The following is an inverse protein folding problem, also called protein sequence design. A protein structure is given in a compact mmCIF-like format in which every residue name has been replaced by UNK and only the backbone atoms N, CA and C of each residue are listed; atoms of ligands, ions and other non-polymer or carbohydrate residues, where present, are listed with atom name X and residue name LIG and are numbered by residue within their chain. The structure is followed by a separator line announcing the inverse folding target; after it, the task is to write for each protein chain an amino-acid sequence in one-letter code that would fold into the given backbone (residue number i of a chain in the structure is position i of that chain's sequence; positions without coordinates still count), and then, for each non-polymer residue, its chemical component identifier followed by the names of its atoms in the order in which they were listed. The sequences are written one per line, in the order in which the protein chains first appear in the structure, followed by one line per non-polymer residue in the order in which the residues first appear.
data_IF_744687019334
#
_entry.id   IF_744687019334
#
_cell.length_a   1.000
_cell.length_b   1.000
_cell.length_c   1.000
_cell.angle_alpha   90.00
_cell.angle_beta   90.00
_cell.angle_gamma   90.00
#
_symmetry.space_group_name_H-M   'P 1'
#
loop_
_entity.id
_entity.type
_entity.pdbx_description
1 polymer ?
#
# COMPACT_ATOMS: atom_id res chain seq x y z
N UNK A 1 19.47 -21.49 -10.08
CA UNK A 1 18.31 -21.77 -9.09
C UNK A 1 18.48 -21.03 -7.76
N UNK A 2 16.95 -20.13 -8.14
CA UNK A 2 16.73 -19.10 -7.33
C UNK A 2 16.84 -19.11 -5.79
N UNK A 3 17.29 -18.62 -5.04
CA UNK A 3 17.01 -18.80 -3.37
C UNK A 3 15.96 -18.81 -3.13
N UNK A 4 15.61 -19.67 -2.28
CA UNK A 4 14.01 -19.81 -1.00
C UNK A 4 14.84 -19.72 -0.02
N UNK A 5 13.22 -18.46 0.18
CA UNK A 5 12.88 -17.81 1.03
C UNK A 5 11.82 -18.43 2.05
N UNK A 6 11.93 -18.61 3.34
CA UNK A 6 10.85 -18.96 3.94
C UNK A 6 10.15 -17.91 4.72
N UNK A 7 9.25 -18.69 4.88
CA UNK A 7 8.25 -17.73 5.96
C UNK A 7 8.16 -18.09 7.28
N UNK A 8 7.91 -17.32 7.84
CA UNK A 8 7.72 -17.22 9.28
C UNK A 8 6.58 -17.14 9.78
N UNK A 9 5.76 -17.75 10.37
CA UNK A 9 4.72 -17.59 10.57
C UNK A 9 4.05 -18.16 12.33
N UNK A 10 3.97 -17.28 12.72
CA UNK A 10 3.71 -17.40 14.48
C UNK A 10 2.48 -16.79 14.73
N UNK A 11 1.81 -16.40 14.04
CA UNK A 11 0.17 -15.89 14.28
C UNK A 11 -0.63 -16.96 13.52
N UNK A 12 -2.10 -16.38 13.74
CA UNK A 12 -2.90 -17.68 13.12
C UNK A 12 -4.01 -17.26 12.13
N UNK A 13 -4.05 -18.03 10.91
CA UNK A 13 -4.71 -17.66 9.55
C UNK A 13 -5.37 -19.12 10.32
N UNK A 14 -6.98 -18.22 9.86
CA UNK A 14 -8.04 -19.10 9.54
C UNK A 14 -9.15 -18.61 8.03
N UNK A 15 -8.92 -19.48 7.65
CA UNK A 15 -9.58 -18.92 6.10
C UNK A 15 -9.83 -20.54 5.51
N UNK A 16 -10.17 -20.85 4.66
CA UNK A 16 -11.08 -21.67 3.73
C UNK A 16 -10.01 -21.95 2.78
N UNK A 17 -9.23 -21.01 2.26
CA UNK A 17 -8.48 -20.95 1.11
C UNK A 17 -6.97 -19.85 1.65
N UNK A 18 -6.08 -20.43 1.26
CA UNK A 18 -5.03 -19.87 2.08
C UNK A 18 -3.65 -20.08 0.66
N UNK A 19 -3.12 -18.54 0.12
CA UNK A 19 -1.96 -18.59 -0.88
C UNK A 19 -0.95 -17.56 0.06
N UNK A 20 0.23 -18.46 0.46
CA UNK A 20 1.43 -17.44 1.10
C UNK A 20 2.43 -17.51 0.10
N UNK A 21 3.15 -16.23 -0.67
CA UNK A 21 4.50 -16.14 -1.16
C UNK A 21 5.52 -16.06 -0.10
N UNK A 22 6.67 -15.90 -0.56
CA UNK A 22 7.87 -16.70 -0.21
C UNK A 22 8.10 -15.33 0.85
N UNK A 23 8.90 -15.75 1.71
CA UNK A 23 9.56 -14.87 3.34
C UNK A 23 8.62 -14.15 3.68
N UNK A 24 7.61 -14.23 4.14
CA UNK A 24 6.15 -13.77 5.01
C UNK A 24 6.49 -14.01 5.82
N UNK A 25 6.35 -12.73 7.13
CA UNK A 25 6.60 -13.13 8.40
C UNK A 25 5.11 -12.42 8.85
N UNK A 26 4.82 -13.50 9.48
CA UNK A 26 3.34 -13.10 10.59
C UNK A 26 3.80 -13.00 12.09
N UNK A 27 3.84 -12.19 13.08
CA UNK A 27 4.17 -12.44 14.11
C UNK A 27 3.20 -13.02 15.07
N UNK A 28 3.94 -13.13 16.58
CA UNK A 28 3.12 -13.67 17.86
C UNK A 28 1.67 -13.10 17.91
N UNK A 29 0.95 -13.53 17.73
CA UNK A 29 -0.64 -12.81 18.47
C UNK A 29 -1.18 -12.15 17.10
N UNK A 30 -0.45 -11.98 15.71
CA UNK A 30 -1.73 -11.55 15.30
C UNK A 30 -2.44 -12.60 14.53
N UNK A 31 -3.37 -12.25 14.18
CA UNK A 31 -4.62 -13.26 14.10
C UNK A 31 -5.27 -12.51 12.28
N UNK A 32 -5.60 -13.77 11.47
CA UNK A 32 -6.61 -13.59 10.64
C UNK A 32 -7.54 -14.63 10.12
N UNK A 33 -8.61 -13.72 10.15
CA UNK A 33 -10.07 -14.88 10.30
C UNK A 33 -10.84 -14.29 9.74
N UNK A 34 -12.31 -14.48 9.20
CA UNK A 34 -13.68 -14.06 9.03
C UNK A 34 -14.34 -13.69 10.59
N UNK A 35 -15.83 -12.79 10.13
CA UNK A 35 -16.74 -12.99 10.94
C UNK A 35 -16.97 -13.97 11.71
N UNK A 36 -17.04 -14.35 12.40
CA UNK A 36 -17.43 -15.54 12.96
C UNK A 36 -17.56 -16.93 12.44
N UNK A 37 -16.18 -16.87 11.81
CA UNK A 37 -15.91 -18.24 11.34
C UNK A 37 -14.60 -17.95 10.63
N UNK A 38 -13.83 -18.88 9.50
CA UNK A 38 -13.05 -18.85 9.04
C UNK A 38 -13.17 -17.59 7.73
N UNK A 39 -12.22 -17.00 7.77
CA UNK A 39 -12.37 -16.32 6.11
C UNK A 39 -12.24 -17.08 5.05
N UNK A 40 -13.02 -16.75 3.77
CA UNK A 40 -12.91 -17.70 2.77
C UNK A 40 -11.51 -17.56 1.74
N UNK A 41 -11.00 -16.29 1.82
CA UNK A 41 -9.72 -16.35 1.31
C UNK A 41 -8.65 -15.48 1.88
N UNK A 42 -7.08 -15.99 1.90
CA UNK A 42 -6.61 -14.88 2.48
C UNK A 42 -5.59 -14.98 1.64
N UNK A 43 -4.70 -14.24 0.88
CA UNK A 43 -3.87 -14.24 -0.23
C UNK A 43 -2.21 -13.42 0.43
N UNK A 44 -1.42 -13.63 0.69
CA UNK A 44 -0.28 -13.16 0.86
C UNK A 44 0.55 -12.89 0.12
N UNK A 45 1.09 -11.88 -0.59
CA UNK A 45 2.44 -11.50 -1.85
C UNK A 45 3.80 -11.89 -0.75
N UNK A 46 4.80 -11.94 -2.01
CA UNK A 46 6.58 -11.97 -1.19
C UNK A 46 6.85 -10.97 -0.12
N UNK A 47 7.08 -11.42 0.54
CA UNK A 47 7.94 -10.50 1.82
C UNK A 47 7.36 -9.91 2.67
N UNK A 48 5.73 -10.47 2.62
CA UNK A 48 4.96 -9.32 3.75
C UNK A 48 4.97 -9.07 5.43
N UNK A 49 4.99 -8.43 5.66
CA UNK A 49 5.18 -8.55 7.25
C UNK A 49 3.31 -8.02 7.62
N UNK A 50 2.99 -8.87 8.76
CA UNK A 50 1.99 -8.79 9.54
C UNK A 50 2.47 -8.66 11.35
N UNK A 51 2.39 -7.45 11.78
CA UNK A 51 3.39 -6.87 13.10
C UNK A 51 2.09 -8.14 13.97
N UNK A 52 2.86 -8.04 15.29
CA UNK A 52 2.61 -8.55 16.60
C UNK A 52 0.69 -8.18 17.06
N UNK A 53 0.35 -8.90 17.19
CA UNK A 53 -1.02 -8.64 17.82
C UNK A 53 -1.81 -7.80 17.00
N UNK A 54 -1.87 -7.86 15.53
CA UNK A 54 -2.61 -7.02 14.56
C UNK A 54 -3.80 -8.30 14.57
N UNK A 55 -4.96 -7.90 14.25
CA UNK A 55 -6.44 -8.28 14.06
C UNK A 55 -7.05 -7.86 12.39
N UNK A 56 -6.96 -8.90 12.11
CA UNK A 56 -7.52 -9.35 10.45
C UNK A 56 -8.83 -9.93 10.35
N UNK A 57 -10.44 -9.16 10.57
CA UNK A 57 -11.46 -9.71 10.55
C UNK A 57 -12.51 -9.88 9.01
N UNK A 58 -12.09 -10.53 8.15
CA UNK A 58 -12.78 -10.04 7.01
C UNK A 58 -12.99 -11.36 6.26
N UNK A 59 -14.07 -11.50 5.25
CA UNK A 59 -14.52 -12.47 4.46
C UNK A 59 -13.14 -13.03 3.23
N UNK A 60 -12.38 -12.11 3.49
CA UNK A 60 -11.56 -12.30 2.22
C UNK A 60 -10.61 -11.31 2.09
N UNK A 61 -8.85 -11.28 2.18
CA UNK A 61 -8.07 -10.59 2.38
C UNK A 61 -6.94 -10.73 1.86
N UNK A 62 -6.37 -9.67 0.83
CA UNK A 62 -4.91 -9.68 -0.06
C UNK A 62 -4.06 -8.75 0.21
N UNK A 63 -3.11 -9.00 0.51
CA UNK A 63 -1.64 -8.33 1.14
C UNK A 63 -0.45 -8.24 -0.47
N UNK A 64 -0.16 -7.25 -1.20
CA UNK A 64 0.88 -7.24 -1.65
C UNK A 64 1.78 -7.59 -1.67
N UNK A 65 2.80 -8.01 -2.58
CA UNK A 65 4.67 -7.81 -2.24
C UNK A 65 5.05 -7.27 -1.62
N UNK A 66 5.93 -7.09 -0.55
CA UNK A 66 6.60 -6.07 0.74
C UNK A 66 6.10 -5.12 0.59
N UNK A 67 4.75 -5.53 1.37
CA UNK A 67 3.62 -4.95 2.31
C UNK A 67 3.47 -4.64 3.46
N UNK A 68 3.94 -4.21 4.12
CA UNK A 68 4.17 -4.07 6.05
C UNK A 68 2.55 -3.32 6.64
N UNK A 69 2.45 -4.31 7.21
CA UNK A 69 0.99 -4.37 8.39
C UNK A 69 1.62 -4.20 9.73
N UNK A 70 1.93 -3.06 10.26
CA UNK A 70 2.66 -2.79 11.16
C UNK A 70 1.48 -3.16 12.71
N UNK A 71 2.08 -3.61 13.74
CA UNK A 71 1.70 -4.16 15.02
C UNK A 71 0.69 -3.50 15.53
N UNK A 72 -0.56 -4.26 15.95
CA UNK A 72 -1.94 -3.44 16.97
C UNK A 72 -2.63 -2.86 16.07
N UNK A 73 -2.74 -3.50 15.14
CA UNK A 73 -3.79 -2.88 13.96
C UNK A 73 -4.86 -3.49 13.82
N UNK A 74 -5.66 -2.88 13.28
CA UNK A 74 -7.28 -3.40 13.38
C UNK A 74 -7.78 -3.20 12.03
N UNK A 75 -8.11 -4.19 11.41
CA UNK A 75 -8.39 -4.04 10.24
C UNK A 75 -9.74 -5.07 10.20
N UNK A 76 -10.85 -4.90 9.86
CA UNK A 76 -12.02 -5.08 9.66
C UNK A 76 -13.11 -5.00 8.76
N UNK A 77 -14.23 -5.90 8.70
CA UNK A 77 -15.52 -5.30 7.51
C UNK A 77 -16.26 -6.22 7.22
N UNK A 78 -17.07 -6.19 6.08
CA UNK A 78 -18.00 -7.00 5.76
C UNK A 78 -18.00 -7.61 4.41
N UNK A 79 -17.00 -6.38 3.91
CA UNK A 79 -16.41 -6.66 2.25
C UNK A 79 -14.89 -7.24 2.25
N UNK A 80 -14.83 -7.23 1.03
CA UNK A 80 -13.07 -8.00 0.95
C UNK A 80 -12.47 -6.45 1.43
N UNK A 81 -11.07 -6.92 1.38
CA UNK A 81 -10.23 -5.80 1.32
C UNK A 81 -8.74 -6.48 0.93
N UNK A 82 -8.01 -5.44 -0.11
CA UNK A 82 -6.98 -5.52 -0.65
C UNK A 82 -5.89 -4.67 -1.08
N UNK A 83 -5.10 -4.54 -0.10
CA UNK A 83 -3.47 -3.60 -0.25
C UNK A 83 -2.96 -4.40 -0.86
N UNK A 84 -2.11 -3.56 -1.75
CA UNK A 84 -1.38 -3.50 -2.87
C UNK A 84 0.12 -3.94 -2.46
N UNK A 85 1.54 -3.52 -3.62
CA UNK A 85 2.40 -3.83 -3.26
C UNK A 85 2.86 -2.94 -2.49
N UNK A 86 4.11 -3.14 -2.02
CA UNK A 86 5.52 -2.05 -1.60
C UNK A 86 4.08 -0.78 -0.46
N UNK A 87 3.29 -1.24 0.18
CA UNK A 87 2.54 -0.46 1.18
C UNK A 87 3.26 -0.74 2.83
N UNK A 88 3.18 0.62 3.28
CA UNK A 88 3.15 0.77 4.40
C UNK A 88 2.15 1.41 5.59
N UNK A 89 1.36 0.00 6.42
CA UNK A 89 0.39 0.36 7.32
C UNK A 89 1.44 0.29 8.69
N UNK A 90 1.19 1.76 9.38
CA UNK A 90 1.95 2.01 10.63
C UNK A 90 1.34 1.48 11.34
N UNK A 91 1.67 1.01 12.80
CA UNK A 91 0.71 0.01 13.66
C UNK A 91 -0.37 1.35 14.36
N UNK A 92 -1.26 0.76 14.94
CA UNK A 92 -2.26 1.11 15.84
C UNK A 92 -3.48 1.53 14.81
N UNK A 93 -3.33 1.58 13.58
CA UNK A 93 -4.02 2.09 12.14
C UNK A 93 -5.36 0.43 12.03
N UNK A 94 -6.70 1.75 12.00
CA UNK A 94 -7.71 0.86 11.91
C UNK A 94 -8.14 0.97 10.32
N UNK A 95 -8.72 0.12 9.74
CA UNK A 95 -8.93 -0.27 8.43
C UNK A 95 -10.09 -0.92 7.84
N UNK A 96 -10.73 -0.10 7.75
CA UNK A 96 -12.47 -0.84 7.73
C UNK A 96 -13.10 -0.86 6.15
N UNK A 97 -13.48 -2.33 5.92
CA UNK A 97 -14.04 -2.30 4.97
C UNK A 97 -15.54 -3.02 4.99
N UNK A 98 -16.45 -1.99 6.04
CA UNK A 98 -17.81 -2.52 5.52
C UNK A 98 -18.41 -1.93 4.12
N UNK A 99 -17.61 -0.75 3.65
CA UNK A 99 -18.64 -0.36 2.22
C UNK A 99 -17.51 -0.94 1.27
N UNK A 100 -16.42 -1.77 1.26
CA UNK A 100 -15.11 -2.24 1.09
C UNK A 100 -14.00 -1.30 0.54
N UNK A 101 -13.30 -1.80 0.67
CA UNK A 101 -11.60 -1.20 0.60
C UNK A 101 -10.57 -1.59 -0.32
N UNK A 102 -10.08 -0.90 -1.45
CA UNK A 102 -8.89 -1.21 -2.26
C UNK A 102 -7.90 -0.13 -1.69
N UNK A 103 -6.63 -0.75 -1.48
CA UNK A 103 -5.69 0.40 -1.56
C UNK A 103 -4.63 -0.19 -2.38
N UNK A 104 -4.36 0.91 -3.96
CA UNK A 104 -3.12 0.33 -4.31
C UNK A 104 -1.95 0.32 -3.88
N UNK A 105 -1.18 0.25 -5.10
CA UNK A 105 0.43 -0.08 -5.14
C UNK A 105 0.66 1.11 -3.94
N UNK A 106 1.99 1.04 -3.20
CA UNK A 106 3.22 2.13 -2.65
C UNK A 106 2.29 3.54 -1.96
N UNK A 107 0.75 2.63 -1.78
CA UNK A 107 0.83 3.65 -0.17
C UNK A 107 1.16 3.91 1.05
N UNK A 108 0.96 4.82 2.04
CA UNK A 108 1.77 5.12 2.97
C UNK A 108 0.50 5.16 4.13
N UNK A 109 0.07 4.66 4.62
CA UNK A 109 -0.59 4.93 5.69
C UNK A 109 0.20 5.08 6.96
N UNK A 110 0.40 6.52 7.70
CA UNK A 110 1.26 6.26 8.92
C UNK A 110 0.30 5.46 10.00
N UNK A 111 1.18 5.98 11.82
CA UNK A 111 0.22 4.85 12.45
C UNK A 111 -0.57 5.93 13.35
N UNK A 112 -1.55 5.27 13.86
CA UNK A 112 -2.52 5.68 14.44
C UNK A 112 -3.86 6.52 13.53
N UNK A 113 -3.81 6.02 12.38
CA UNK A 113 -4.55 6.29 11.28
C UNK A 113 -5.82 5.97 11.26
N UNK A 114 -6.67 6.47 10.76
CA UNK A 114 -8.03 5.72 10.41
C UNK A 114 -8.84 5.83 9.42
N UNK A 115 -9.27 4.92 8.33
CA UNK A 115 -9.56 4.81 7.21
C UNK A 115 -10.63 4.24 7.39
N UNK A 116 -12.18 4.28 7.17
CA UNK A 116 -13.27 4.24 7.52
C UNK A 116 -14.12 4.38 5.95
N UNK A 117 -15.20 3.22 6.28
CA UNK A 117 -15.96 3.08 4.73
C UNK A 117 -17.01 3.70 4.57
N UNK A 118 -17.54 3.50 5.95
CA UNK A 118 -19.05 3.95 6.52
C UNK A 118 -19.17 4.87 7.48
N UNK A 119 -20.24 5.37 7.43
CA UNK A 119 -21.34 6.32 8.96
C UNK A 119 -22.54 5.42 8.93
N UNK A 120 -22.54 5.00 9.94
CA UNK A 120 -23.93 3.83 10.96
C UNK A 120 -24.11 3.89 11.97
N UNK A 121 -24.42 5.03 12.51
CA UNK A 121 -25.37 4.22 14.21
C UNK A 121 -26.34 5.40 14.27
N UNK A 122 -26.71 6.43 13.65
CA UNK A 122 -28.06 6.79 14.14
C UNK A 122 -29.23 6.47 13.84
N UNK A 123 -30.42 6.47 14.76
CA UNK A 123 -31.74 5.75 14.29
C UNK A 123 -32.32 6.81 13.29
N UNK A 124 -32.56 6.02 12.11
CA UNK A 124 -32.95 6.31 10.72
C UNK A 124 -34.50 6.69 10.79
N UNK A 125 -35.41 5.54 12.15
CA UNK A 125 -36.60 5.77 12.10
C UNK A 125 -37.32 6.88 12.93
N UNK A 126 -35.93 7.99 13.36
CA UNK A 126 -36.37 9.07 14.27
C UNK A 126 -35.80 10.11 13.28
N UNK A 127 -35.50 9.53 12.18
CA UNK A 127 -34.87 11.02 11.66
C UNK A 127 -33.66 11.09 11.05
N UNK A 128 -32.85 10.09 11.67
CA UNK A 128 -31.59 10.86 11.32
C UNK A 128 -30.68 10.27 9.67
N UNK A 129 -30.26 11.40 9.42
CA UNK A 129 -29.72 11.45 8.25
C UNK A 129 -28.21 11.01 7.62
N UNK A 130 -27.46 11.13 8.36
CA UNK A 130 -25.95 10.27 8.66
C UNK A 130 -25.88 9.07 8.64
N UNK A 131 -26.36 8.50 6.99
CA UNK A 131 -25.95 6.94 7.01
C UNK A 131 -25.11 7.32 5.60
N UNK A 132 -24.35 6.10 5.90
CA UNK A 132 -23.28 5.95 4.34
C UNK A 132 -22.65 4.55 5.03
N UNK A 133 -22.70 4.26 3.50
CA UNK A 133 -21.66 2.50 3.26
C UNK A 133 -21.11 2.88 1.65
N UNK A 134 -20.29 3.06 2.14
CA UNK A 134 -19.57 3.59 0.52
C UNK A 134 -18.20 2.64 0.35
N UNK A 135 -18.20 1.61 -0.96
CA UNK A 135 -16.83 1.54 -1.75
C UNK A 135 -15.56 2.27 -1.36
N UNK A 136 -14.65 2.16 -1.12
CA UNK A 136 -13.23 3.61 -1.45
C UNK A 136 -11.97 2.80 -1.80
N UNK A 137 -11.76 3.59 -2.77
CA UNK A 137 -10.37 3.05 -3.15
C UNK A 137 -9.18 4.48 -3.37
N UNK A 138 -8.35 3.85 -2.60
CA UNK A 138 -7.33 4.63 -2.37
C UNK A 138 -5.93 4.19 -3.40
N UNK A 139 -5.98 5.71 -4.47
CA UNK A 139 -5.08 5.52 -5.47
C UNK A 139 -3.61 5.16 -4.91
N UNK A 140 -2.64 5.14 -5.98
CA UNK A 140 -1.47 4.58 -5.87
C UNK A 140 -0.57 5.73 -5.48
N UNK A 141 0.42 5.47 -4.65
CA UNK A 141 1.46 6.01 -4.24
C UNK A 141 0.65 7.54 -3.14
N UNK A 142 -0.40 7.65 -2.48
CA UNK A 142 -1.29 7.99 -1.41
C UNK A 142 -0.17 8.33 -0.39
N UNK A 143 -0.43 9.07 0.16
CA UNK A 143 0.19 8.98 2.10
C UNK A 143 -0.52 9.68 3.10
N UNK A 144 -0.66 8.86 3.65
CA UNK A 144 -1.18 9.97 5.02
C UNK A 144 -0.43 9.91 5.89
N UNK A 145 0.02 10.60 6.56
CA UNK A 145 1.20 10.74 7.19
C UNK A 145 1.43 10.56 8.46
N UNK A 146 0.21 10.32 9.26
CA UNK A 146 0.14 10.16 10.20
C UNK A 146 -1.04 10.42 11.45
N UNK A 147 -1.87 9.95 12.21
CA UNK A 147 -2.57 10.13 13.07
C UNK A 147 -3.87 11.00 12.11
N UNK A 148 -4.30 10.72 10.89
CA UNK A 148 -5.19 10.93 9.76
C UNK A 148 -6.28 10.04 10.13
N UNK A 149 -7.44 10.36 10.30
CA UNK A 149 -9.16 9.91 9.94
C UNK A 149 -9.70 10.51 8.98
N UNK A 150 -9.95 9.58 8.02
CA UNK A 150 -9.89 9.25 6.77
C UNK A 150 -12.07 8.75 6.31
N UNK A 151 -12.85 9.90 6.53
CA UNK A 151 -14.51 9.28 6.07
C UNK A 151 -14.34 8.57 4.37
N UNK A 152 -15.56 8.26 4.48
CA UNK A 152 -15.65 7.55 2.73
C UNK A 152 -15.77 8.63 1.90
N UNK A 153 -14.26 8.38 1.32
CA UNK A 153 -13.98 9.91 0.15
C UNK A 153 -13.31 9.04 -0.98
N UNK A 154 -13.30 9.94 -2.13
CA UNK A 154 -12.59 9.44 -3.05
C UNK A 154 -10.81 9.70 -2.98
N UNK A 155 -10.41 9.20 -2.99
CA UNK A 155 -8.53 9.76 -3.14
C UNK A 155 -7.07 9.36 -4.14
N UNK A 156 -7.45 10.34 -4.78
CA UNK A 156 -6.65 9.95 -6.32
C UNK A 156 -5.25 9.89 -5.98
N UNK A 157 -4.86 9.21 -6.49
CA UNK A 157 -3.12 8.91 -6.58
C UNK A 157 -2.35 10.34 -6.36
N UNK A 158 -1.26 9.97 -5.91
CA UNK A 158 -0.11 10.90 -5.48
C UNK A 158 -0.83 11.89 -4.42
N UNK A 159 -1.81 11.74 -4.19
CA UNK A 159 -2.36 12.73 -2.60
C UNK A 159 -1.45 12.48 -1.53
N UNK A 160 -1.52 13.96 -0.62
CA UNK A 160 -1.29 13.32 0.36
C UNK A 160 -1.60 14.26 1.70
N UNK A 161 -2.08 13.46 3.01
CA UNK A 161 -2.53 14.34 3.86
C UNK A 161 -1.39 14.34 4.92
N UNK A 162 -1.56 15.46 5.40
CA UNK A 162 -0.38 15.49 6.70
C UNK A 162 -0.64 15.27 7.94
N UNK A 163 0.41 15.23 9.12
CA UNK A 163 -0.28 14.87 10.09
C UNK A 163 -1.53 14.92 10.48
N UNK A 164 -2.18 14.50 11.50
CA UNK A 164 -2.96 14.65 11.76
C UNK A 164 -4.79 15.54 11.36
N UNK A 165 -4.50 14.99 10.46
CA UNK A 165 -5.56 15.53 9.21
C UNK A 165 -6.83 14.44 9.41
N UNK A 166 -8.04 15.52 9.46
CA UNK A 166 -9.57 14.74 8.87
C UNK A 166 -10.12 14.90 8.10
N UNK A 167 -9.60 14.14 6.69
CA UNK A 167 -10.20 14.07 5.29
C UNK A 167 -11.56 13.84 5.06
N UNK A 168 -12.07 14.38 4.66
CA UNK A 168 -13.94 14.44 4.27
C UNK A 168 -14.47 14.71 3.46
N UNK A 169 -13.47 15.11 2.61
CA UNK A 169 -13.67 15.28 0.86
C UNK A 169 -12.76 14.69 -0.38
N UNK A 170 -13.35 14.55 -1.22
CA UNK A 170 -12.18 13.91 -2.43
C UNK A 170 -10.87 14.38 -2.46
N UNK A 171 -9.61 13.88 -2.40
CA UNK A 171 -8.53 14.43 -2.10
C UNK A 171 -8.09 13.88 -4.04
N UNK A 172 -7.86 15.22 -4.15
CA UNK A 172 -7.33 15.31 -5.78
C UNK A 172 -5.93 14.78 -6.10
N UNK A 173 -5.06 13.82 -7.62
CA UNK A 173 -4.28 13.58 -8.03
C UNK A 173 -3.01 14.42 -7.62
N UNK A 174 -2.44 14.09 -6.58
CA UNK A 174 -0.76 14.67 -6.52
C UNK A 174 -1.19 16.28 -5.83
N UNK A 175 -2.30 15.92 -4.65
CA UNK A 175 -2.73 17.52 -3.90
C UNK A 175 -2.50 17.07 -2.72
N UNK A 176 -1.74 18.36 -1.99
CA UNK A 176 -1.54 18.16 -0.19
C UNK A 176 -2.38 18.71 0.48
N UNK A 177 -3.19 17.71 1.56
CA UNK A 177 -4.35 18.50 2.35
C UNK A 177 -3.53 18.29 4.08
N UNK A 178 -4.34 19.38 4.67
CA UNK A 178 -4.28 19.54 5.91
C UNK A 178 -4.99 20.38 6.85
N UNK A 179 -5.22 19.84 7.97
CA UNK A 179 -5.96 19.94 8.89
C UNK A 179 -7.19 19.50 9.47
N UNK A 180 -8.16 19.90 10.27
CA UNK A 180 -9.49 19.44 10.82
C UNK A 180 -10.69 20.36 10.74
N UNK A 181 -11.44 20.88 9.54
CA UNK A 181 -11.41 19.13 8.64
C UNK A 181 -10.26 19.64 7.26
N UNK A 182 -9.84 19.07 6.71
CA UNK A 182 -8.72 18.83 5.95
C UNK A 182 -8.98 19.41 4.66
N UNK A 183 -8.08 20.44 4.35
CA UNK A 183 -8.35 21.44 3.29
C UNK A 183 -7.13 21.38 2.28
N UNK A 184 -6.83 21.42 0.79
CA UNK A 184 -5.85 21.39 -0.17
C UNK A 184 -5.55 22.27 0.64
N UNK A 185 -4.14 22.56 0.57
CA UNK A 185 -3.10 23.21 0.55
C UNK A 185 -2.05 23.25 -0.22
N UNK A 186 -1.91 22.54 -0.97
CA UNK A 186 -1.11 22.31 -2.67
C UNK A 186 -0.60 23.38 -3.06
N UNK A 187 -1.33 24.94 -3.33
CA UNK A 187 -0.94 26.15 -3.51
C UNK A 187 0.03 26.62 -2.69
N UNK A 188 0.39 26.16 -1.60
CA UNK A 188 1.46 26.92 -0.54
C UNK A 188 2.56 25.95 -0.20
N UNK A 189 2.20 24.85 -0.21
CA UNK A 189 3.41 23.57 0.15
C UNK A 189 3.96 22.77 -1.51
N UNK A 190 3.08 23.05 -2.28
CA UNK A 190 3.34 22.03 -3.83
C UNK A 190 2.83 20.90 -3.98
N UNK A 191 2.85 20.34 -4.42
CA UNK A 191 2.29 18.91 -5.09
C UNK A 191 3.38 17.85 -4.35
N UNK A 192 3.03 16.40 -3.78
CA UNK A 192 3.96 15.52 -3.53
C UNK A 192 4.33 14.86 -4.16
N UNK A 193 4.36 14.83 -5.43
CA UNK A 193 5.71 15.01 -6.42
C UNK A 193 5.98 15.57 -7.38
N UNK A 194 6.93 16.43 -7.47
CA UNK A 194 7.50 17.25 -8.66
C UNK A 194 7.72 15.71 -9.79
N UNK A 195 7.90 16.69 -10.77
CA UNK A 195 7.95 16.34 -12.38
C UNK A 195 9.51 15.92 -12.26
N UNK A 196 9.99 14.46 -12.85
CA UNK A 196 11.51 14.46 -12.94
C UNK A 196 11.53 13.73 -13.92
N UNK A 197 12.41 13.84 -14.98
CA UNK A 197 13.10 13.07 -16.14
C UNK A 197 13.46 11.89 -15.89
N UNK A 198 13.48 11.10 -16.88
CA UNK A 198 13.83 9.94 -16.75
C UNK A 198 15.07 9.51 -16.45
N UNK A 199 16.06 10.43 -17.05
CA UNK A 199 17.64 10.85 -16.71
C UNK A 199 17.96 11.29 -14.98
N UNK A 200 16.65 11.79 -14.88
CA UNK A 200 17.48 12.18 -13.54
C UNK A 200 16.98 10.86 -12.25
N UNK A 201 15.55 10.22 -13.05
CA UNK A 201 15.10 9.37 -11.67
C UNK A 201 16.46 8.05 -11.70
N UNK A 202 16.84 7.87 -13.01
CA UNK A 202 17.99 6.82 -13.27
C UNK A 202 19.46 6.92 -12.20
N UNK A 203 19.85 8.60 -12.70
CA UNK A 203 20.84 8.81 -11.31
C UNK A 203 20.61 8.71 -10.20
N UNK A 204 19.28 9.42 -9.33
CA UNK A 204 18.51 9.27 -7.80
C UNK A 204 18.39 7.79 -8.06
N UNK A 205 18.44 6.52 -8.81
CA UNK A 205 18.47 4.75 -8.26
C UNK A 205 19.72 5.00 -8.28
N UNK A 206 20.38 4.97 -8.91
CA UNK A 206 22.00 4.65 -9.35
C UNK A 206 22.89 4.87 -8.42
N UNK A 207 22.44 6.08 -7.08
CA UNK A 207 23.00 6.89 -5.79
C UNK A 207 22.65 5.53 -5.12
N UNK A 208 21.57 5.55 -5.01
CA UNK A 208 21.21 4.40 -3.94
C UNK A 208 21.63 2.86 -3.91
N UNK A 209 21.91 2.37 -5.15
CA UNK A 209 22.18 1.16 -5.52
C UNK A 209 23.48 1.52 -5.29
N UNK A 210 24.51 2.11 -5.42
CA UNK A 210 25.85 2.35 -4.85
C UNK A 210 26.28 2.74 -3.46
N UNK A 211 25.19 3.41 -2.84
CA UNK A 211 25.30 2.98 -1.36
C UNK A 211 25.15 1.86 -0.83
N UNK A 212 24.16 1.52 -1.42
CA UNK A 212 24.11 -0.17 -1.30
C UNK A 212 24.61 -0.97 -1.02
N UNK A 213 25.43 -1.21 -2.39
CA UNK A 213 26.74 -1.30 -2.67
C UNK A 213 27.63 -1.42 -1.83
N UNK A 214 28.21 -0.45 -1.72
CA UNK A 214 29.01 -0.06 -0.69
C UNK A 214 29.51 -0.32 0.71
N UNK A 215 28.15 -0.78 1.24
CA UNK A 215 27.29 -2.15 2.50
C UNK A 215 27.82 -3.08 2.35
N UNK A 216 27.46 -3.27 1.01
CA UNK A 216 27.20 -4.68 0.35
C UNK A 216 27.94 -5.26 -0.65
N UNK A 217 29.45 -5.22 -0.54
CA UNK A 217 29.99 -5.52 -1.58
C UNK A 217 30.17 -6.82 -2.58
N UNK A 218 29.26 -7.78 -1.70
CA UNK A 218 29.22 -9.20 -2.40
C UNK A 218 28.29 -9.15 -3.20
N UNK A 219 27.12 -7.85 -3.62
CA UNK A 219 25.78 -7.78 -4.50
C UNK A 219 26.64 -6.58 -5.74
N UNK A 220 27.99 -6.41 -6.16
CA UNK A 220 28.94 -5.70 -6.87
C UNK A 220 28.13 -6.09 -8.11
N UNK A 221 27.23 -4.96 -9.31
CA UNK A 221 27.06 -5.52 -10.46
C UNK A 221 25.86 -6.63 -10.62
N UNK A 222 24.82 -6.73 -9.57
CA UNK A 222 24.09 -7.75 -9.90
C UNK A 222 22.61 -6.79 -9.43
N UNK A 223 22.75 -5.36 -9.51
CA UNK A 223 21.58 -4.52 -9.69
C UNK A 223 21.86 -3.68 -10.47
N UNK A 224 20.94 -3.62 -11.71
CA UNK A 224 20.92 -2.52 -12.49
C UNK A 224 19.73 -1.00 -12.84
N UNK A 225 20.48 -0.56 -13.05
CA UNK A 225 19.28 1.43 -13.72
C UNK A 225 19.44 0.79 -15.04
N UNK A 226 18.32 0.50 -15.61
CA UNK A 226 17.68 1.04 -16.96
C UNK A 226 16.54 1.79 -17.10
N UNK A 227 16.45 2.25 -18.46
CA UNK A 227 16.20 3.68 -18.83
C UNK A 227 14.87 3.20 -19.88
N UNK A 228 14.69 2.16 -19.97
CA UNK A 228 13.68 1.68 -21.28
C UNK A 228 13.85 0.06 -21.27
N UNK A 229 12.70 -0.69 -21.27
CA UNK A 229 12.82 -2.13 -21.57
C UNK A 229 13.57 -2.59 -22.12
N UNK A 230 13.99 -2.42 -23.17
CA UNK A 230 15.12 -3.00 -24.32
C UNK A 230 16.44 -3.09 -23.54
N UNK A 231 17.05 -2.43 -22.67
CA UNK A 231 18.06 -2.27 -21.79
C UNK A 231 17.75 -3.26 -21.05
N UNK A 232 16.99 -4.19 -20.79
CA UNK A 232 16.70 -5.01 -19.60
C UNK A 232 17.90 -6.30 -20.17
N UNK A 233 18.48 -7.30 -18.96
CA UNK A 233 19.02 -7.99 -19.14
C UNK A 233 18.61 -9.34 -18.76
N UNK A 234 18.38 -10.39 -19.46
CA UNK A 234 18.12 -11.64 -19.17
C UNK A 234 18.64 -12.27 -17.56
N UNK A 235 18.22 -12.89 -16.66
CA UNK A 235 18.77 -13.26 -15.37
C UNK A 235 19.67 -11.86 -14.42
N UNK A 236 19.19 -10.72 -15.24
CA UNK A 236 19.87 -9.81 -13.99
C UNK A 236 18.93 -9.16 -13.55
N UNK A 237 18.79 -8.64 -12.22
CA UNK A 237 18.33 -7.61 -11.81
C UNK A 237 17.77 -6.09 -12.42
N UNK A 238 17.13 -6.13 -13.00
CA UNK A 238 16.88 -4.66 -13.78
C UNK A 238 16.35 -3.60 -13.11
N UNK A 239 16.10 -2.92 -13.03
CA UNK A 239 15.60 -1.25 -11.92
C UNK A 239 15.07 -0.29 -13.35
N UNK A 240 13.82 -0.49 -14.53
CA UNK A 240 13.31 -0.09 -15.38
C UNK A 240 12.97 1.28 -14.30
N UNK A 241 13.24 2.66 -14.94
CA UNK A 241 12.99 3.84 -13.94
C UNK A 241 11.87 4.36 -15.10
N UNK A 242 11.72 4.34 -16.31
CA UNK A 242 10.71 4.55 -17.40
C UNK A 242 9.42 3.71 -17.11
N UNK A 243 9.25 2.41 -16.35
CA UNK A 243 8.12 2.28 -16.10
C UNK A 243 7.67 2.17 -14.44
N UNK A 244 8.65 2.28 -14.09
CA UNK A 244 8.87 2.22 -12.54
C UNK A 244 8.89 0.48 -11.86
N UNK A 245 9.30 -0.21 -13.06
CA UNK A 245 9.19 -1.51 -13.02
C UNK A 245 10.68 -2.42 -12.60
N UNK A 246 10.37 -3.99 -12.12
CA UNK A 246 11.82 -4.23 -12.23
C UNK A 246 11.76 -5.92 -12.36
N UNK A 247 12.73 -6.33 -13.30
CA UNK A 247 13.00 -7.98 -13.20
C UNK A 247 13.43 -8.84 -12.17
N UNK A 248 12.26 -9.26 -11.42
CA UNK A 248 11.87 -10.39 -10.76
C UNK A 248 13.02 -11.66 -10.98
N UNK A 249 14.34 -11.84 -10.07
CA UNK A 249 15.11 -13.01 -9.77
C UNK A 249 14.91 -13.86 -8.63
N UNK A 250 14.76 -13.40 -7.72
CA UNK A 250 15.11 -13.34 -6.12
C UNK A 250 16.19 -14.16 -6.18
N UNK A 251 16.88 -12.87 -6.21
CA UNK A 251 18.50 -13.20 -6.16
C UNK A 251 18.27 -12.12 -4.97
N UNK A 252 19.83 -12.90 -3.97
CA UNK A 252 19.80 -12.04 -2.37
C UNK A 252 20.12 -10.44 -2.85
N UNK A 253 20.67 -10.05 -3.91
CA UNK A 253 21.05 -9.14 -4.36
C UNK A 253 19.65 -7.69 -4.31
N UNK A 254 18.78 -8.44 -4.70
CA UNK A 254 16.94 -7.70 -5.26
C UNK A 254 16.57 -7.70 -4.21
N UNK A 255 16.61 -9.04 -3.53
CA UNK A 255 15.47 -9.06 -1.82
C UNK A 255 16.05 -8.21 -1.25
N UNK A 256 17.47 -8.04 -0.79
CA UNK A 256 18.02 -7.65 0.74
C UNK A 256 17.95 -5.87 -0.47
N UNK A 257 17.90 -5.35 -1.54
CA UNK A 257 17.76 -4.10 -1.82
C UNK A 257 16.57 -3.55 -1.77
N UNK A 258 15.83 -4.15 -1.98
CA UNK A 258 14.24 -4.25 -2.02
C UNK A 258 13.81 -3.83 -0.59
N UNK A 259 13.91 -5.09 0.64
CA UNK A 259 13.98 -4.90 1.87
C UNK A 259 14.12 -3.66 2.72
N UNK A 260 15.44 -3.17 2.22
CA UNK A 260 15.98 -1.98 3.17
C UNK A 260 15.63 -0.63 2.18
N UNK A 261 14.96 -0.46 1.25
CA UNK A 261 14.48 0.24 0.55
C UNK A 261 12.82 0.82 0.10
N UNK A 262 11.91 0.03 0.60
CA UNK A 262 11.26 0.10 0.33
C UNK A 262 9.81 1.19 0.34
N UNK A 263 10.21 1.97 1.32
CA UNK A 263 9.75 3.41 1.46
C UNK A 263 10.36 4.33 0.91
N UNK A 264 11.38 4.24 0.01
CA UNK A 264 12.12 5.34 -0.49
C UNK A 264 12.04 4.53 -1.81
N UNK A 265 12.11 3.38 -2.36
CA UNK A 265 12.33 3.07 -4.07
C UNK A 265 11.10 1.56 -4.09
N UNK A 266 10.49 2.13 -4.70
CA UNK A 266 8.33 1.66 -5.02
C UNK A 266 8.61 1.08 -6.14
N UNK A 267 9.14 -0.23 -6.90
CA UNK A 267 8.64 -0.50 -8.50
C UNK A 267 8.28 -1.93 -8.18
N UNK A 268 7.40 -2.16 -9.20
CA UNK A 268 6.51 -3.08 -8.98
C UNK A 268 7.36 -4.20 -10.01
N UNK A 269 6.99 -5.44 -10.06
CA UNK A 269 7.66 -6.70 -11.05
C UNK A 269 7.32 -6.50 -12.38
N UNK A 270 8.00 -7.03 -13.70
CA UNK A 270 7.38 -7.14 -14.39
C UNK A 270 6.62 -7.90 -15.41
N UNK A 271 5.94 -7.75 -16.19
CA UNK A 271 4.81 -8.73 -16.36
C UNK A 271 3.87 -9.19 -15.44
N UNK A 272 3.51 -8.64 -14.56
CA UNK A 272 2.29 -9.13 -13.44
C UNK A 272 1.13 -8.40 -13.33
N UNK A 273 0.23 -8.78 -13.68
CA UNK A 273 -1.08 -7.84 -13.45
C UNK A 273 -0.84 -6.78 -12.27
N UNK A 274 -1.96 -5.69 -12.27
CA UNK A 274 -2.02 -5.06 -11.34
C UNK A 274 -2.57 -5.61 -10.28
N UNK A 275 -1.77 -5.34 -8.91
CA UNK A 275 -2.15 -6.66 -7.82
C UNK A 275 -3.72 -6.38 -7.49
N UNK A 276 -4.12 -5.09 -7.55
CA UNK A 276 -5.58 -4.59 -7.16
C UNK A 276 -6.22 -4.12 -8.80
N UNK A 277 -7.36 -4.95 -8.92
CA UNK A 277 -8.49 -4.40 -9.69
C UNK A 277 -9.59 -3.67 -9.19
N UNK A 278 -10.08 -2.85 -9.34
CA UNK A 278 -10.83 -2.33 -8.29
C UNK A 278 -12.21 -2.80 -8.53
N UNK A 279 -12.91 -3.17 -7.35
CA UNK A 279 -14.10 -4.05 -7.72
C UNK A 279 -15.40 -3.05 -8.11
N UNK A 280 -15.13 -1.60 -8.30
CA UNK A 280 -16.10 -0.50 -8.94
C UNK A 280 -15.21 0.23 -9.58
N UNK A 281 -15.87 0.61 -11.03
CA UNK A 281 -15.36 1.42 -11.36
C UNK A 281 -14.98 3.22 -10.82
N UNK A 282 -13.32 3.33 -11.30
CA UNK A 282 -13.17 4.73 -10.18
C UNK A 282 -13.61 5.90 -11.53
N UNK A 283 -14.72 6.23 -10.67
CA UNK A 283 -15.02 7.55 -11.80
C UNK A 283 -13.57 8.63 -11.39
N UNK A 284 -14.04 9.45 -12.77
CA UNK A 284 -12.97 10.10 -12.82
C UNK A 284 -13.55 11.54 -11.73
N UNK A 285 -12.45 12.12 -11.21
CA UNK A 285 -12.47 13.37 -10.69
C UNK A 285 -13.16 14.53 -11.92
N UNK A 286 -14.03 14.43 -11.51
CA UNK A 286 -14.83 16.11 -12.25
C UNK A 286 -13.89 17.35 -11.13
N UNK A 287 -13.01 17.71 -12.55
CA UNK A 287 -12.80 19.18 -11.98
C UNK A 287 -14.07 19.85 -11.28
N UNK A 288 -13.21 20.81 -10.53
CA UNK A 288 -14.42 21.74 -9.39
C UNK A 288 -14.13 22.79 -10.78
N UNK A 289 -15.80 22.61 -11.16
CA UNK A 289 -16.55 23.84 -11.98
C UNK A 289 -17.32 24.82 -10.55
N UNK A 290 -16.62 25.65 -10.30
CA UNK A 290 -16.82 26.96 -9.25
C UNK A 290 -17.31 26.89 -8.29
N UNK A 291 -17.44 27.10 -7.29
CA UNK A 291 -18.04 27.70 -5.93
C UNK A 291 -17.08 28.60 -5.24
#
# INVERSE_FOLDING_TARGET
MGTTYESRIEGTINADEVEIGHGVVIEEGAMITGKGGPARKVVLGDFCFIGQQTKIILPEFRLGDYTKLHAFSFVHGEQPMRIGRNCWIGGNAVLDSLGGLDIDDNVGIGAHSQIWTHIQFGDIVEGCRFYSKKYMHIGKDVWFVGHCIVSPVRVGEKSMALVGSVVTKDMLPNHVYAGVPAKDVTDKVGPQFEERTIAQKAIKLQELIDAFVQKHPEYEGQLIVVQSPDERREGVCCFDVSQRTYTRTYSQAEVAFLKAHVPLVKFSPVGEPPFIVPQQPVEPFQGDAES
#
